data_IF_998033574620
#
_entry.id   IF_998033574620
#
_cell.length_a   1.000
_cell.length_b   1.000
_cell.length_c   1.000
_cell.angle_alpha   90.00
_cell.angle_beta   90.00
_cell.angle_gamma   90.00
#
_symmetry.space_group_name_H-M   'P 1'
#
loop_
_entity.id
_entity.type
_entity.pdbx_description
1 polymer ?
#
# COMPACT_ATOMS: atom_id res chain seq x y z
N UNK A 1 -8.56 -14.92 -14.58
CA UNK A 1 -9.05 -13.45 -14.00
C UNK A 1 -9.27 -12.48 -15.29
N UNK A 2 -9.65 -11.95 -15.05
CA UNK A 2 -10.02 -10.45 -16.27
C UNK A 2 -8.48 -9.28 -16.60
N UNK A 3 -8.09 -9.57 -15.58
CA UNK A 3 -7.08 -8.20 -15.21
C UNK A 3 -5.49 -9.02 -15.98
N UNK A 4 -5.19 -10.56 -16.19
CA UNK A 4 -4.59 -11.03 -17.20
C UNK A 4 -4.71 -11.20 -18.38
N UNK A 5 -5.96 -10.93 -18.66
CA UNK A 5 -6.04 -10.56 -20.46
C UNK A 5 -5.44 -9.43 -20.69
N UNK A 6 -5.42 -8.33 -19.82
CA UNK A 6 -5.22 -6.88 -20.57
C UNK A 6 -3.64 -6.48 -19.84
N UNK A 7 -3.33 -7.02 -18.85
CA UNK A 7 -2.09 -6.96 -18.24
C UNK A 7 -1.69 -8.50 -17.27
N UNK A 8 -0.46 -8.27 -16.97
CA UNK A 8 0.79 -9.05 -16.08
C UNK A 8 -0.47 -9.70 -14.98
N UNK A 9 -0.65 -11.43 -15.08
CA UNK A 9 -1.10 -11.47 -13.53
C UNK A 9 -1.25 -10.45 -11.89
N UNK A 10 -2.04 -10.53 -11.41
CA UNK A 10 -1.54 -9.53 -10.07
C UNK A 10 -0.61 -10.54 -9.21
N UNK A 11 -0.25 -9.84 -8.48
CA UNK A 11 0.31 -10.20 -7.42
C UNK A 11 -0.23 -10.89 -6.02
N UNK A 12 -1.45 -10.61 -6.13
CA UNK A 12 -2.56 -10.66 -4.94
C UNK A 12 -3.93 -11.08 -5.67
N UNK A 13 -4.24 -12.78 -5.34
CA UNK A 13 -5.97 -13.17 -5.70
C UNK A 13 -6.77 -12.04 -5.52
N UNK A 14 -7.91 -12.93 -6.29
CA UNK A 14 -8.73 -11.40 -6.60
C UNK A 14 -9.90 -11.26 -4.99
N UNK A 15 -9.52 -12.38 -3.70
CA UNK A 15 -10.29 -12.30 -2.43
C UNK A 15 -8.92 -11.67 -1.69
N UNK A 16 -8.08 -11.70 -1.92
CA UNK A 16 -7.06 -10.62 -1.11
C UNK A 16 -7.53 -9.42 -1.45
N UNK A 17 -7.46 -9.16 -2.47
CA UNK A 17 -8.00 -7.49 -3.20
C UNK A 17 -9.02 -7.33 -2.73
N UNK A 18 -10.03 -7.69 -2.67
CA UNK A 18 -11.33 -7.32 -2.40
C UNK A 18 -11.77 -7.33 -1.07
N UNK A 19 -10.91 -8.24 0.13
CA UNK A 19 -10.95 -7.89 1.29
C UNK A 19 -10.21 -6.92 1.91
N UNK A 20 -9.18 -6.40 0.67
CA UNK A 20 -7.62 -5.34 1.52
C UNK A 20 -8.34 -3.59 0.88
N UNK A 21 -9.69 -3.89 -0.32
CA UNK A 21 -10.43 -2.73 -0.72
C UNK A 21 -11.94 -2.25 0.50
N UNK A 22 -11.67 -3.43 1.25
CA UNK A 22 -13.01 -3.27 2.09
C UNK A 22 -12.85 -2.93 3.23
N UNK A 23 -10.97 -2.86 3.80
CA UNK A 23 -10.54 -2.76 4.85
C UNK A 23 -10.55 -1.45 5.03
N UNK A 24 -10.88 -0.84 3.56
CA UNK A 24 -10.76 0.96 3.82
C UNK A 24 -11.91 1.49 4.40
N UNK A 25 -11.60 2.69 5.31
CA UNK A 25 -12.66 3.70 5.69
C UNK A 25 -13.59 3.98 4.99
N UNK A 26 -13.50 4.37 3.59
CA UNK A 26 -14.04 5.03 2.84
C UNK A 26 -14.45 4.08 1.74
N UNK A 27 -14.87 3.19 1.71
CA UNK A 27 -15.41 2.30 1.20
C UNK A 27 -16.66 1.75 1.99
N UNK A 28 -17.79 1.51 1.05
CA UNK A 28 -19.11 1.03 1.60
C UNK A 28 -18.98 -0.97 1.37
N UNK A 29 -19.12 -0.61 0.72
CA UNK A 29 -19.22 -1.65 -0.73
C UNK A 29 -18.40 -2.21 -1.87
N UNK A 30 -18.14 -3.67 -1.91
CA UNK A 30 -17.22 -4.04 -3.09
C UNK A 30 -18.58 -4.83 -4.00
N UNK A 31 -18.09 -4.87 -5.28
CA UNK A 31 -18.83 -4.79 -6.28
C UNK A 31 -18.10 -5.89 -6.63
N UNK A 32 -18.00 -7.65 -6.44
CA UNK A 32 -17.28 -8.31 -7.34
C UNK A 32 -17.48 -8.40 -9.11
N UNK A 33 -16.35 -8.61 -9.71
CA UNK A 33 -16.28 -9.35 -11.05
C UNK A 33 -16.88 -7.89 -12.11
N UNK A 34 -16.45 -6.79 -11.46
CA UNK A 34 -16.56 -5.77 -11.86
C UNK A 34 -15.75 -5.53 -13.28
N UNK A 35 -16.18 -4.85 -14.40
CA UNK A 35 -15.47 -5.16 -15.65
C UNK A 35 -14.40 -4.09 -15.86
N UNK A 36 -13.20 -4.80 -16.73
CA UNK A 36 -12.32 -4.05 -16.56
C UNK A 36 -12.00 -2.46 -17.03
N UNK A 37 -13.24 -1.90 -17.85
CA UNK A 37 -13.46 -0.48 -18.47
C UNK A 37 -15.02 -0.68 -17.66
N UNK A 38 -15.13 0.60 -17.06
CA UNK A 38 -16.28 1.46 -16.60
C UNK A 38 -17.34 1.82 -17.79
N UNK A 39 -18.48 1.27 -17.77
CA UNK A 39 -19.32 1.45 -18.59
C UNK A 39 -20.91 1.94 -17.52
N UNK A 40 -21.35 2.69 -18.66
CA UNK A 40 -23.26 3.50 -18.21
C UNK A 40 -23.95 1.97 -17.10
N UNK A 41 -24.11 1.02 -17.83
CA UNK A 41 -24.58 -0.77 -17.48
C UNK A 41 -23.81 -0.51 -16.09
N UNK A 42 -22.86 -0.69 -15.99
CA UNK A 42 -22.19 -0.60 -15.00
C UNK A 42 -22.56 -0.10 -13.32
N UNK A 43 -23.07 1.16 -13.73
CA UNK A 43 -22.82 2.50 -13.39
C UNK A 43 -24.78 2.29 -12.90
N UNK A 44 -25.16 2.20 -14.10
CA UNK A 44 -26.74 1.93 -13.56
C UNK A 44 -27.21 0.40 -12.63
N UNK A 45 -27.11 -0.75 -12.60
CA UNK A 45 -26.49 -1.59 -12.01
C UNK A 45 -26.47 -1.57 -10.85
N UNK A 46 -25.58 -1.14 -10.49
CA UNK A 46 -25.42 -0.58 -8.96
C UNK A 46 -25.86 0.72 -8.34
N UNK A 47 -26.46 1.65 -9.06
CA UNK A 47 -27.03 2.24 -8.88
C UNK A 47 -26.25 3.61 -8.20
N UNK A 48 -24.89 3.79 -8.77
CA UNK A 48 -23.86 4.89 -8.72
C UNK A 48 -24.13 6.23 -10.24
N UNK A 49 -24.09 7.19 -9.22
CA UNK A 49 -24.40 8.48 -10.60
C UNK A 49 -23.47 8.67 -11.12
N UNK A 50 -21.95 8.53 -10.64
CA UNK A 50 -20.62 8.82 -11.17
C UNK A 50 -19.92 7.83 -11.16
N UNK A 51 -18.64 7.63 -12.62
CA UNK A 51 -17.30 6.62 -11.57
C UNK A 51 -16.82 8.41 -11.26
N UNK A 52 -15.56 7.85 -10.39
CA UNK A 52 -13.83 8.41 -10.11
C UNK A 52 -12.85 7.83 -10.67
N UNK A 53 -12.18 8.47 -11.52
CA UNK A 53 -11.06 8.06 -11.96
C UNK A 53 -9.39 9.05 -11.44
N UNK A 54 -8.44 8.76 -12.05
CA UNK A 54 -7.34 9.56 -11.76
C UNK A 54 -6.99 10.38 -13.53
N UNK A 55 -6.21 11.07 -13.30
CA UNK A 55 -6.00 12.04 -14.18
C UNK A 55 -5.04 10.92 -15.31
N UNK A 56 -4.77 10.17 -15.30
CA UNK A 56 -4.10 9.41 -16.41
C UNK A 56 -4.59 9.32 -17.52
N UNK A 57 -3.58 9.14 -18.79
CA UNK A 57 -4.09 9.21 -20.24
C UNK A 57 -4.57 7.90 -20.42
N UNK A 58 -6.05 7.33 -20.50
CA UNK A 58 -6.26 6.26 -20.62
C UNK A 58 -6.73 6.46 -22.46
N UNK A 59 -5.96 5.78 -23.20
CA UNK A 59 -6.37 5.65 -24.43
C UNK A 59 -6.41 4.25 -25.01
N UNK A 60 -7.49 4.02 -25.88
CA UNK A 60 -7.44 2.18 -26.50
C UNK A 60 -6.38 2.27 -27.36
N UNK A 61 -6.48 1.16 -27.76
CA UNK A 61 -5.16 1.23 -29.38
C UNK A 61 -5.58 1.66 -30.48
N UNK A 62 -6.88 2.41 -30.38
CA UNK A 62 -7.43 2.73 -32.00
C UNK A 62 -7.24 4.51 -31.37
N UNK A 63 -6.86 5.16 -30.08
CA UNK A 63 -6.27 6.01 -29.69
C UNK A 63 -7.32 6.91 -29.13
N UNK A 64 -8.88 6.18 -28.81
CA UNK A 64 -10.16 6.52 -28.12
C UNK A 64 -10.19 6.42 -27.05
N UNK A 65 -10.79 7.83 -26.16
CA UNK A 65 -11.03 8.00 -24.50
C UNK A 65 -11.35 6.61 -24.49
N UNK A 66 -10.96 5.28 -23.73
CA UNK A 66 -11.41 4.69 -22.71
C UNK A 66 -13.12 4.43 -22.20
N UNK A 67 -13.03 6.16 -21.70
CA UNK A 67 -14.35 6.23 -20.90
C UNK A 67 -15.06 7.33 -21.50
N UNK A 68 -14.92 7.37 -23.14
CA UNK A 68 -15.34 8.39 -23.75
C UNK A 68 -17.10 8.15 -23.57
N UNK A 69 -17.95 6.98 -23.52
CA UNK A 69 -19.02 6.87 -23.10
C UNK A 69 -19.82 7.38 -21.72
N UNK A 70 -19.13 7.56 -20.87
CA UNK A 70 -19.27 7.73 -19.11
C UNK A 70 -19.09 9.53 -19.18
N UNK A 71 -18.05 10.18 -20.24
CA UNK A 71 -17.47 11.13 -20.03
C UNK A 71 -18.81 11.93 -21.16
N UNK A 72 -19.24 11.30 -21.98
CA UNK A 72 -20.15 11.82 -22.75
C UNK A 72 -21.54 11.94 -21.94
N UNK A 73 -21.64 11.14 -21.28
CA UNK A 73 -22.88 11.23 -20.88
C UNK A 73 -22.94 11.85 -19.04
N UNK A 74 -21.97 12.55 -18.85
CA UNK A 74 -21.74 13.92 -17.61
C UNK A 74 -21.17 13.01 -15.98
N UNK A 75 -21.10 11.46 -15.92
CA UNK A 75 -21.20 10.81 -15.05
C UNK A 75 -19.46 10.40 -14.88
N UNK A 76 -18.83 11.34 -15.39
CA UNK A 76 -17.16 10.45 -14.66
C UNK A 76 -16.51 11.89 -14.17
N UNK A 77 -15.65 11.97 -13.30
CA UNK A 77 -15.27 12.95 -12.17
C UNK A 77 -13.95 12.38 -11.80
N UNK A 78 -13.00 13.46 -12.02
CA UNK A 78 -10.97 13.02 -11.70
C UNK A 78 -11.21 13.54 -10.51
N UNK A 79 -9.90 13.08 -10.11
CA UNK A 79 -9.48 12.60 -8.50
C UNK A 79 -7.81 13.15 -9.12
N UNK A 80 -7.47 13.89 -8.34
CA UNK A 80 -6.04 14.19 -8.29
C UNK A 80 -4.55 13.32 -8.06
N UNK A 81 -4.06 12.61 -9.27
CA UNK A 81 -2.76 11.33 -8.22
C UNK A 81 -2.21 11.93 -7.13
N UNK A 82 -2.37 11.33 -6.33
CA UNK A 82 -1.35 11.01 -4.86
C UNK A 82 -0.12 11.37 -5.34
N UNK A 83 0.57 12.05 -4.66
CA UNK A 83 1.86 12.86 -4.59
C UNK A 83 2.90 11.47 -3.71
N UNK A 84 4.21 11.24 -4.18
CA UNK A 84 5.36 10.32 -3.79
C UNK A 84 4.93 8.89 -3.36
N UNK A 85 4.05 8.47 -4.38
CA UNK A 85 3.79 7.30 -4.36
C UNK A 85 3.19 6.74 -5.51
N UNK A 86 3.90 5.73 -5.89
CA UNK A 86 3.40 4.78 -7.31
C UNK A 86 3.89 3.06 -6.66
N UNK A 87 2.97 2.41 -7.61
CA UNK A 87 3.33 0.79 -7.36
C UNK A 87 4.47 0.39 -8.06
N UNK A 88 5.05 1.19 -9.02
CA UNK A 88 6.35 1.12 -10.11
C UNK A 88 7.58 1.63 -8.75
N UNK A 89 7.45 3.00 -8.20
CA UNK A 89 8.50 2.83 -6.89
C UNK A 89 8.40 2.17 -6.11
N UNK A 90 7.30 1.49 -5.50
CA UNK A 90 7.34 0.51 -4.24
C UNK A 90 7.96 -0.69 -5.00
N UNK A 91 7.81 -1.01 -5.69
CA UNK A 91 8.34 -2.57 -6.44
C UNK A 91 9.68 -2.05 -6.80
N UNK A 92 10.45 -0.58 -7.45
CA UNK A 92 11.90 -0.09 -7.50
C UNK A 92 12.22 -0.11 -5.99
N UNK A 93 11.55 0.39 -4.91
CA UNK A 93 12.35 0.17 -3.29
C UNK A 93 12.73 -1.54 -2.86
N UNK A 94 11.42 -1.94 -3.33
CA UNK A 94 11.61 -3.46 -3.28
C UNK A 94 13.35 -4.19 -3.80
N UNK A 95 13.48 -3.79 -4.95
CA UNK A 95 14.09 -4.78 -5.98
C UNK A 95 15.31 -4.09 -5.98
N UNK A 96 15.83 -2.56 -6.05
CA UNK A 96 16.75 -1.96 -5.89
C UNK A 96 17.68 -2.31 -4.41
N UNK A 97 16.54 -2.30 -3.42
CA UNK A 97 17.26 -2.56 -2.62
C UNK A 97 17.97 -1.61 -1.40
N UNK A 98 17.16 -0.49 -2.09
CA UNK A 98 18.06 1.21 -1.80
C UNK A 98 17.26 1.93 -0.49
N UNK A 99 18.32 2.62 0.51
CA UNK A 99 17.81 3.06 1.45
C UNK A 99 17.39 4.69 1.21
N UNK A 100 17.41 5.34 0.04
CA UNK A 100 17.59 6.95 -0.62
C UNK A 100 15.74 7.10 0.05
N UNK A 101 14.74 6.46 0.07
CA UNK A 101 13.79 7.22 0.91
C UNK A 101 13.53 7.81 2.35
N UNK A 102 15.01 6.83 3.23
CA UNK A 102 15.19 7.07 4.88
C UNK A 102 15.70 8.35 5.00
N UNK A 103 15.95 9.29 4.17
CA UNK A 103 16.87 10.61 3.88
C UNK A 103 15.97 11.44 3.19
N UNK A 104 15.33 12.38 4.14
CA UNK A 104 14.94 13.35 3.33
C UNK A 104 16.24 14.82 2.88
N UNK A 105 17.21 14.33 2.05
CA UNK A 105 18.32 15.06 1.75
C UNK A 105 18.42 15.34 0.24
N UNK A 106 18.76 15.88 -0.87
CA UNK A 106 18.35 16.38 -1.63
C UNK A 106 19.99 15.96 -2.71
N UNK A 107 20.13 15.03 -2.63
CA UNK A 107 21.77 14.10 -3.19
C UNK A 107 21.26 13.22 -3.65
N UNK A 108 20.66 12.42 -5.14
CA UNK A 108 21.57 11.39 -5.57
C UNK A 108 20.87 11.74 -6.88
N UNK A 109 21.73 12.20 -7.74
CA UNK A 109 21.44 12.54 -8.88
C UNK A 109 21.76 10.88 -10.22
N UNK A 110 21.80 10.03 -9.46
CA UNK A 110 21.98 8.39 -10.03
C UNK A 110 20.77 7.46 -9.44
N UNK A 111 19.60 8.34 -8.84
CA UNK A 111 18.49 7.86 -8.74
C UNK A 111 17.56 8.08 -10.09
N UNK A 112 17.62 9.12 -10.55
CA UNK A 112 17.00 9.68 -11.24
C UNK A 112 17.25 8.70 -12.63
N UNK A 113 18.10 8.70 -12.67
CA UNK A 113 18.64 8.04 -14.19
C UNK A 113 18.21 6.26 -14.04
N UNK A 114 17.96 5.76 -12.89
CA UNK A 114 17.31 4.29 -13.25
C UNK A 114 15.68 4.65 -13.15
N UNK A 115 15.25 5.51 -13.10
CA UNK A 115 13.66 6.04 -12.74
C UNK A 115 13.39 6.33 -14.51
N UNK A 116 14.45 6.95 -15.18
CA UNK A 116 14.17 7.51 -16.56
C UNK A 116 14.41 6.78 -18.02
N UNK A 117 14.67 5.59 -17.67
CA UNK A 117 14.54 4.31 -18.24
C UNK A 117 13.03 3.85 -18.72
N UNK A 118 12.16 3.77 -17.38
CA UNK A 118 10.90 3.84 -17.39
C UNK A 118 9.43 5.01 -18.24
N UNK A 119 9.82 6.51 -18.39
CA UNK A 119 8.98 7.16 -18.63
C UNK A 119 9.83 8.10 -19.68
N UNK A 120 10.17 7.98 -20.75
CA UNK A 120 10.13 9.14 -22.06
C UNK A 120 9.08 9.61 -22.80
N UNK A 121 8.69 10.65 -21.56
CA UNK A 121 7.90 11.61 -22.50
C UNK A 121 7.52 13.00 -20.78
N UNK A 122 7.70 13.99 -20.95
CA UNK A 122 7.45 15.63 -20.56
C UNK A 122 9.00 15.54 -19.98
N UNK A 123 9.58 16.46 -20.68
CA UNK A 123 10.61 17.31 -19.55
C UNK A 123 9.74 18.66 -20.02
N UNK A 124 9.43 19.10 -18.65
CA UNK A 124 9.06 20.54 -18.16
C UNK A 124 9.39 20.84 -16.59
N UNK A 125 10.16 22.07 -16.83
CA UNK A 125 11.13 22.33 -15.11
C UNK A 125 10.45 22.43 -14.35
N UNK A 126 11.01 21.80 -13.14
CA UNK A 126 10.23 21.81 -12.27
C UNK A 126 10.94 23.03 -11.33
N UNK A 127 10.77 24.23 -10.87
CA UNK A 127 11.24 25.29 -9.93
C UNK A 127 10.92 24.41 -8.98
N UNK A 128 11.81 24.59 -7.67
CA UNK A 128 12.00 24.87 -6.29
C UNK A 128 10.82 25.02 -5.44
N UNK A 129 9.99 23.92 -5.01
CA UNK A 129 9.02 24.78 -3.91
C UNK A 129 8.70 23.38 -3.25
N UNK A 130 9.85 23.72 -1.69
CA UNK A 130 9.43 22.70 -1.22
C UNK A 130 8.27 22.03 -0.33
N UNK A 131 8.31 21.36 0.37
CA UNK A 131 7.16 20.27 0.77
C UNK A 131 6.50 21.23 1.92
N UNK A 132 5.85 22.37 1.47
CA UNK A 132 4.63 23.40 2.44
C UNK A 132 3.66 22.98 1.91
N UNK A 133 2.58 22.12 2.39
CA UNK A 133 1.14 22.50 2.53
C UNK A 133 0.87 21.59 3.85
N UNK A 134 0.58 22.48 5.16
CA UNK A 134 0.24 22.29 5.79
C UNK A 134 -1.18 22.69 6.11
N UNK A 135 -2.00 21.26 4.79
CA UNK A 135 -3.05 21.91 4.57
C UNK A 135 -4.46 20.45 4.49
N UNK A 136 -3.97 19.35 5.57
CA UNK A 136 -4.70 18.17 5.88
C UNK A 136 -5.23 18.18 7.15
N UNK A 137 -4.38 19.43 7.65
CA UNK A 137 -5.46 19.26 9.36
C UNK A 137 -6.60 19.29 9.34
N UNK A 138 -7.06 17.55 9.72
CA UNK A 138 -8.59 17.77 10.13
C UNK A 138 -8.52 17.72 11.58
N UNK A 139 -9.07 19.42 11.86
CA UNK A 139 -9.88 20.12 12.85
C UNK A 139 -11.30 19.34 13.17
N UNK A 140 -10.99 18.51 14.02
CA UNK A 140 -12.13 17.80 14.49
C UNK A 140 -12.19 18.01 16.25
N UNK A 141 -12.46 19.20 16.33
CA UNK A 141 -13.30 19.15 17.79
C UNK A 141 -13.84 18.37 18.37
N UNK A 142 -13.38 16.99 19.09
CA UNK A 142 -13.99 16.04 19.79
C UNK A 142 -13.44 15.74 21.21
N UNK A 143 -13.44 16.73 22.32
CA UNK A 143 -12.78 15.95 24.01
C UNK A 143 -14.00 14.57 24.07
N UNK A 144 -13.88 13.38 24.23
CA UNK A 144 -14.51 13.08 25.11
C UNK A 144 -13.75 11.25 25.65
N UNK A 145 -13.02 10.90 25.97
CA UNK A 145 -12.70 9.87 26.47
C UNK A 145 -13.93 9.05 27.88
N UNK A 146 -14.27 8.38 27.91
CA UNK A 146 -14.16 7.16 28.39
C UNK A 146 -14.70 5.79 27.72
N UNK A 147 -14.14 5.48 26.92
CA UNK A 147 -14.43 3.62 26.68
C UNK A 147 -13.29 3.20 26.63
N UNK A 148 -13.07 1.62 27.02
CA UNK A 148 -11.97 0.39 26.78
C UNK A 148 -11.06 1.10 25.75
N UNK A 149 -9.97 1.58 25.84
CA UNK A 149 -8.65 2.11 24.74
C UNK A 149 -8.05 0.99 24.92
N UNK A 150 -8.78 0.16 23.38
CA UNK A 150 -7.79 -0.83 23.63
C UNK A 150 -6.75 -0.45 22.41
N UNK A 151 -5.43 -0.40 22.65
CA UNK A 151 -4.29 -0.54 22.51
C UNK A 151 -3.94 -1.79 21.38
N UNK A 152 -3.65 -1.88 20.15
CA UNK A 152 -2.90 -2.92 19.59
C UNK A 152 -1.22 -2.45 19.47
N UNK A 153 -0.48 -3.39 20.38
CA UNK A 153 0.64 -3.06 20.53
C UNK A 153 0.99 -3.79 18.83
N UNK A 154 0.91 -3.03 18.19
CA UNK A 154 1.67 -3.60 16.54
C UNK A 154 3.50 -3.25 16.61
N UNK A 155 4.26 -4.42 16.51
CA UNK A 155 5.67 -4.25 16.62
C UNK A 155 6.12 -4.81 14.96
N UNK A 156 4.40 -5.32 14.20
CA UNK A 156 4.01 -5.62 13.03
C UNK A 156 4.58 -4.73 11.81
N UNK A 157 3.54 -2.91 12.33
CA UNK A 157 3.15 -1.84 11.60
C UNK A 157 4.39 -1.41 11.15
N UNK A 158 5.57 -2.05 10.82
CA UNK A 158 7.14 -1.66 10.48
C UNK A 158 6.79 -1.97 8.82
N UNK A 159 5.64 -2.04 8.46
CA UNK A 159 5.53 -2.49 6.92
C UNK A 159 4.29 -1.68 6.42
N UNK A 160 4.24 -2.10 4.68
CA UNK A 160 3.46 -1.27 3.71
C UNK A 160 2.52 -2.22 5.03
N UNK A 161 0.74 -1.41 4.87
CA UNK A 161 -0.15 -2.33 5.46
C UNK A 161 -0.85 -3.59 4.40
N UNK A 162 -0.58 -4.92 4.79
CA UNK A 162 -1.12 -5.73 3.76
C UNK A 162 -1.95 -6.30 4.69
N UNK A 163 -2.87 -7.53 4.11
CA UNK A 163 -3.88 -8.59 4.40
C UNK A 163 -3.74 -8.96 5.59
N UNK A 164 -2.37 -9.25 6.54
CA UNK A 164 -2.42 -9.74 7.27
C UNK A 164 -2.76 -9.05 8.65
N UNK A 165 -2.67 -7.46 7.95
CA UNK A 165 -2.53 -6.62 9.22
C UNK A 165 -4.13 -6.37 9.52
N UNK A 166 -4.69 -6.25 8.13
CA UNK A 166 -5.89 -6.16 8.11
C UNK A 166 -6.76 -7.11 9.11
N UNK A 167 -6.23 -8.55 8.69
CA UNK A 167 -6.85 -9.68 9.28
C UNK A 167 -7.05 -9.60 11.06
N UNK A 168 -5.69 -8.99 11.36
CA UNK A 168 -5.40 -8.59 12.40
C UNK A 168 -6.17 -7.79 13.50
N UNK A 169 -6.05 -6.74 12.81
CA UNK A 169 -6.59 -5.48 13.12
C UNK A 169 -8.47 -6.24 13.45
N UNK A 170 -8.83 -6.69 12.30
CA UNK A 170 -10.49 -6.86 12.47
C UNK A 170 -10.52 -7.99 13.71
N UNK A 171 -9.76 -8.86 13.82
CA UNK A 171 -9.80 -9.69 14.79
C UNK A 171 -10.01 -8.97 16.04
N UNK A 172 -9.04 -8.05 16.17
CA UNK A 172 -8.92 -7.19 17.75
C UNK A 172 -9.81 -6.46 18.10
N UNK A 173 -10.43 -5.66 16.47
CA UNK A 173 -11.91 -5.20 16.59
C UNK A 173 -12.76 -5.84 17.11
N UNK A 174 -12.82 -7.27 17.07
CA UNK A 174 -14.13 -7.76 17.89
C UNK A 174 -14.06 -8.38 19.41
N UNK A 175 -12.74 -8.46 19.69
CA UNK A 175 -12.41 -7.97 20.98
C UNK A 175 -12.95 -7.17 22.46
N UNK A 176 -13.80 -6.43 21.74
CA UNK A 176 -14.93 -5.21 22.37
C UNK A 176 -15.97 -4.93 21.52
N UNK A 177 -16.67 -4.36 22.40
CA UNK A 177 -18.20 -3.86 21.50
C UNK A 177 -17.94 -2.74 20.91
N UNK A 178 -17.22 -1.71 21.72
CA UNK A 178 -16.68 -0.41 21.07
C UNK A 178 -14.84 -0.45 21.21
N UNK A 179 -14.50 -0.96 20.09
CA UNK A 179 -12.96 -1.19 20.25
C UNK A 179 -12.64 0.39 19.95
N UNK A 180 -11.57 0.89 20.98
CA UNK A 180 -10.72 2.49 20.35
C UNK A 180 -9.43 1.91 20.03
N UNK A 181 -9.12 1.85 18.50
CA UNK A 181 -7.40 0.93 18.35
C UNK A 181 -6.52 1.90 18.30
N UNK A 182 -5.65 2.03 18.58
CA UNK A 182 -4.74 2.89 18.87
C UNK A 182 -3.29 1.85 18.11
N UNK A 183 -2.92 2.52 16.87
CA UNK A 183 -1.67 1.45 16.33
C UNK A 183 -0.52 2.14 16.51
N UNK A 184 0.75 2.02 17.18
CA UNK A 184 1.87 2.28 17.56
C UNK A 184 3.01 2.13 16.28
N UNK A 185 3.48 3.24 16.03
CA UNK A 185 4.22 3.08 14.49
C UNK A 185 6.02 3.57 14.80
N UNK A 186 6.44 2.08 15.18
CA UNK A 186 7.76 2.87 15.39
C UNK A 186 8.80 3.67 14.48
N UNK A 187 9.75 4.16 14.76
CA UNK A 187 10.46 5.02 13.89
C UNK A 187 11.44 4.09 12.60
N UNK A 188 11.42 4.60 11.54
CA UNK A 188 12.22 3.77 10.44
C UNK A 188 13.50 3.30 10.73
N UNK A 189 14.33 4.30 11.36
CA UNK A 189 15.83 3.29 12.15
C UNK A 189 15.40 2.37 13.26
N UNK A 190 14.52 2.26 13.81
CA UNK A 190 14.50 1.34 14.79
C UNK A 190 13.81 0.24 13.98
N UNK A 191 13.03 0.21 12.61
CA UNK A 191 12.37 -1.27 12.04
C UNK A 191 13.68 -1.67 11.39
N UNK A 192 14.91 -0.29 11.09
CA UNK A 192 15.45 -1.31 10.09
C UNK A 192 16.83 -1.64 11.03
N UNK A 193 16.43 -1.46 12.28
CA UNK A 193 17.72 -2.26 13.39
C UNK A 193 17.08 -3.97 13.68
N UNK A 194 15.64 -4.31 13.62
CA UNK A 194 15.09 -5.13 13.85
C UNK A 194 15.04 -6.52 12.80
N UNK A 195 14.70 -5.39 11.46
CA UNK A 195 14.24 -5.94 10.14
C UNK A 195 15.39 -5.99 9.36
N UNK A 196 16.41 -5.59 9.52
CA UNK A 196 17.42 -5.00 8.78
C UNK A 196 17.49 -5.00 7.24
N UNK A 197 18.70 -5.26 6.13
CA UNK A 197 18.43 -4.85 4.89
C UNK A 197 17.80 -3.60 4.39
N UNK A 198 16.53 -3.48 3.52
CA UNK A 198 15.99 -1.79 3.09
C UNK A 198 14.94 -1.27 3.94
N UNK A 199 14.73 -2.28 4.82
CA UNK A 199 13.16 -2.22 6.00
C UNK A 199 13.26 -0.68 6.49
N UNK A 200 12.40 0.57 6.80
CA UNK A 200 10.98 -0.28 5.85
C UNK A 200 11.23 0.41 4.66
N UNK A 201 10.00 -0.28 3.76
CA UNK A 201 9.84 0.28 2.12
C UNK A 201 9.19 1.38 2.49
N UNK A 202 8.49 1.46 3.03
CA UNK A 202 7.83 2.30 3.54
C UNK A 202 7.88 3.31 4.94
N UNK A 203 8.32 4.59 4.43
CA UNK A 203 8.88 5.75 5.47
C UNK A 203 7.52 6.12 6.37
N UNK A 204 7.79 6.59 7.64
CA UNK A 204 6.81 6.40 8.74
C UNK A 204 5.53 7.36 8.65
N UNK A 205 5.77 8.47 7.58
CA UNK A 205 4.61 8.84 7.71
C UNK A 205 3.93 8.42 5.76
N UNK A 206 4.41 7.72 5.06
CA UNK A 206 3.94 6.56 4.52
C UNK A 206 2.95 5.35 4.76
N UNK A 207 3.36 4.70 6.30
CA UNK A 207 3.22 3.97 6.73
C UNK A 207 2.17 4.38 7.86
N UNK A 208 2.28 6.00 8.27
CA UNK A 208 0.70 6.53 9.18
C UNK A 208 -0.40 6.64 8.07
N UNK A 209 -0.28 6.99 6.84
CA UNK A 209 -1.07 7.45 5.96
C UNK A 209 -1.72 6.07 6.02
N UNK A 210 -1.14 5.14 5.69
CA UNK A 210 -1.83 3.91 4.92
C UNK A 210 -2.18 2.88 6.33
N UNK A 211 -2.40 3.48 7.91
CA UNK A 211 -2.57 2.82 9.25
C UNK A 211 -3.75 3.58 9.44
N UNK A 212 -3.98 4.74 9.20
CA UNK A 212 -5.34 5.64 9.16
C UNK A 212 -6.25 5.40 8.26
N UNK A 213 -5.85 5.07 7.18
CA UNK A 213 -6.77 4.26 5.83
C UNK A 213 -7.89 3.09 6.36
N UNK A 214 -7.28 2.74 7.48
CA UNK A 214 -8.02 1.27 7.69
C UNK A 214 -9.42 1.56 8.92
N UNK A 215 -10.18 0.80 8.30
CA UNK A 215 -11.62 1.32 9.22
C UNK A 215 -11.32 0.95 10.75
N UNK A 216 -10.68 -0.29 10.52
CA UNK A 216 -10.57 -0.79 12.45
C UNK A 216 -9.81 0.07 13.37
N UNK A 217 -8.88 1.30 12.46
CA UNK A 217 -8.24 2.18 13.00
C UNK A 217 -8.78 3.38 14.11
N UNK A 218 -8.90 3.95 14.77
CA UNK A 218 -9.40 5.15 15.57
C UNK A 218 -7.77 6.21 16.02
N UNK A 219 -6.77 5.30 16.09
CA UNK A 219 -5.81 7.03 16.00
C UNK A 219 -4.19 5.83 15.71
N UNK A 220 -2.86 6.79 15.51
CA UNK A 220 -1.94 6.58 15.47
C UNK A 220 -0.80 7.13 16.44
N UNK A 221 -0.10 6.06 16.82
CA UNK A 221 1.27 7.21 17.11
C UNK A 221 2.50 7.11 16.71
N UNK A 222 2.63 8.16 15.63
CA UNK A 222 4.03 8.17 15.20
C UNK A 222 5.15 7.84 15.82
N UNK A 223 6.53 7.49 15.81
CA UNK A 223 7.30 7.57 16.25
C UNK A 223 6.86 6.94 17.66
N UNK A 224 6.51 5.58 17.80
CA UNK A 224 5.95 4.60 19.14
C UNK A 224 7.28 3.95 19.51
N UNK A 225 8.17 4.29 21.13
CA UNK A 225 8.86 3.18 21.31
C UNK A 225 8.84 2.01 21.24
N UNK A 226 10.26 0.83 20.70
CA UNK A 226 9.95 -0.12 20.75
C UNK A 226 9.36 -1.17 21.85
N UNK A 227 10.01 -0.72 23.03
CA UNK A 227 9.20 -1.12 24.22
C UNK A 227 7.87 -0.29 24.80
N UNK A 228 6.96 -1.35 25.01
CA UNK A 228 5.77 -1.10 25.69
C UNK A 228 5.71 -0.52 27.35
N UNK A 229 6.33 1.38 26.98
CA UNK A 229 6.40 1.85 28.03
C UNK A 229 4.90 1.83 29.23
N UNK A 230 5.14 2.11 30.49
CA UNK A 230 4.35 2.44 31.33
C UNK A 230 3.84 3.75 31.17
N UNK A 231 4.33 5.03 31.24
CA UNK A 231 4.21 6.12 30.88
C UNK A 231 2.84 5.76 29.61
N UNK A 232 4.02 5.32 28.25
CA UNK A 232 2.68 4.94 27.55
C UNK A 232 1.74 4.22 27.05
N UNK A 233 1.57 3.58 28.34
CA UNK A 233 0.00 3.55 29.21
C UNK A 233 -0.93 3.87 29.67
N UNK A 234 0.16 4.48 30.87
CA UNK A 234 -0.82 5.76 31.24
C UNK A 234 -1.27 6.77 30.59
N UNK A 235 -0.50 7.35 29.57
CA UNK A 235 -0.95 8.36 29.38
C UNK A 235 -1.94 8.34 28.44
N UNK A 236 -2.27 7.09 27.63
CA UNK A 236 -3.33 6.58 26.12
C UNK A 236 -4.53 5.88 27.38
N UNK A 237 -4.35 5.58 28.87
CA UNK A 237 -4.98 4.80 29.57
C UNK A 237 -5.56 3.41 28.90
N UNK A 238 -4.65 3.04 28.37
CA UNK A 238 -4.35 1.76 27.70
C UNK A 238 -5.24 0.20 28.93
N UNK A 239 -5.86 -0.19 28.16
CA UNK A 239 -7.20 -1.99 28.69
C UNK A 239 -6.64 -2.76 28.49
N UNK A 240 -6.12 -2.78 27.10
CA UNK A 240 -5.59 -4.11 26.74
C UNK A 240 -4.20 -4.08 25.43
N UNK A 241 -3.64 -4.76 25.04
CA UNK A 241 -2.17 -4.73 24.47
C UNK A 241 -2.84 -6.21 23.71
N UNK A 242 -2.44 -5.92 22.35
CA UNK A 242 -2.19 -6.99 21.49
C UNK A 242 -1.45 -7.21 20.84
N UNK A 243 -0.98 -8.30 20.60
CA UNK A 243 0.49 -8.63 19.30
C UNK A 243 0.06 -10.03 18.45
N UNK A 244 0.31 -10.09 17.33
CA UNK A 244 0.23 -11.03 16.61
C UNK A 244 1.00 -12.19 16.81
N UNK A 245 0.84 -13.49 16.32
CA UNK A 245 1.25 -14.66 16.48
C UNK A 245 2.60 -14.93 15.42
N UNK A 246 2.96 -13.40 15.69
CA UNK A 246 4.38 -13.34 14.64
C UNK A 246 5.87 -13.39 15.71
N UNK A 247 6.79 -13.77 15.47
CA UNK A 247 7.99 -13.64 16.43
C UNK A 247 8.44 -11.97 17.21
N UNK A 248 8.64 -11.89 18.31
CA UNK A 248 8.78 -10.86 18.97
C UNK A 248 10.25 -10.95 19.46
N UNK A 249 10.82 -9.74 18.55
CA UNK A 249 12.70 -9.52 18.94
C UNK A 249 12.28 -8.66 20.30
N UNK A 250 13.53 -9.29 20.62
CA UNK A 250 14.25 -8.65 22.16
C UNK A 250 14.34 -7.15 21.78
N UNK A 251 14.11 -6.35 22.78
CA UNK A 251 14.89 -5.28 23.04
C UNK A 251 16.35 -5.05 22.50
N UNK A 252 17.45 -3.88 22.42
CA UNK A 252 18.37 -3.74 22.58
C UNK A 252 19.49 -4.21 23.71
N UNK A 253 18.48 -3.79 25.18
CA UNK A 253 19.43 -4.30 25.88
C UNK A 253 18.75 -6.21 26.46
N UNK A 254 18.02 -7.08 25.27
CA UNK A 254 17.41 -8.14 25.43
C UNK A 254 16.20 -9.06 26.31
N UNK A 255 15.76 -7.15 26.51
CA UNK A 255 14.52 -7.41 27.54
C UNK A 255 12.93 -7.69 26.23
N UNK A 256 12.41 -8.22 27.26
CA UNK A 256 10.54 -8.07 26.69
C UNK A 256 10.03 -6.69 26.01
N UNK A 257 10.02 -6.22 24.94
CA UNK A 257 9.20 -5.45 24.82
C UNK A 257 7.66 -5.28 25.48
N UNK A 258 6.81 -6.42 25.53
CA UNK A 258 5.77 -6.53 26.39
C UNK A 258 5.92 -7.17 27.51
N UNK A 259 6.94 -6.61 28.04
CA UNK A 259 7.26 -7.35 29.91
C UNK A 259 6.09 -5.96 30.93
N UNK A 260 6.04 -4.93 30.60
CA UNK A 260 4.91 -4.15 31.21
C UNK A 260 3.93 -4.66 31.18
N UNK A 261 3.06 -4.58 29.98
CA UNK A 261 1.98 -4.83 29.83
C UNK A 261 1.52 -6.29 29.89
N UNK A 262 2.64 -7.51 30.13
CA UNK A 262 2.06 -9.08 30.32
C UNK A 262 2.37 -8.74 31.94
N UNK A 263 3.26 -8.03 32.72
CA UNK A 263 3.16 -7.79 34.26
C UNK A 263 1.74 -7.02 34.62
N UNK A 264 1.18 -6.13 34.17
CA UNK A 264 0.03 -5.72 34.25
C UNK A 264 -1.14 -6.92 34.17
N UNK A 265 -0.72 -7.88 33.13
CA UNK A 265 -2.02 -8.85 33.40
C UNK A 265 -2.82 -8.34 31.81
N UNK A 266 -2.54 -7.48 30.91
CA UNK A 266 -3.11 -6.75 29.84
C UNK A 266 -2.59 -6.94 28.55
N UNK A 267 -1.63 -7.90 28.17
CA UNK A 267 -1.03 -8.46 27.63
C UNK A 267 -1.92 -9.84 26.56
N UNK A 268 -2.22 -10.10 24.97
CA UNK A 268 -2.75 -11.12 24.48
C UNK A 268 -2.23 -11.05 23.15
N UNK A 269 -2.42 -12.26 23.02
CA UNK A 269 -1.77 -12.71 21.79
C UNK A 269 -2.93 -12.72 21.09
N UNK A 270 -3.14 -12.28 19.71
CA UNK A 270 -4.61 -12.85 18.67
C UNK A 270 -3.63 -12.94 17.32
N UNK A 271 -4.37 -14.29 16.99
CA UNK A 271 -4.01 -14.79 15.43
C UNK A 271 -4.69 -14.13 14.83
N UNK A 272 -4.00 -13.82 13.74
CA UNK A 272 -4.97 -13.25 12.46
C UNK A 272 -5.21 -14.37 11.54
N UNK A 273 -5.15 -15.59 11.76
CA UNK A 273 -5.49 -16.84 10.55
C UNK A 273 -4.42 -16.35 9.34
N UNK A 274 -3.15 -15.22 9.44
CA UNK A 274 -2.93 -15.20 7.98
C UNK A 274 -1.44 -15.41 8.16
N UNK A 275 -0.84 -16.27 7.26
CA UNK A 275 0.47 -16.42 6.91
C UNK A 275 1.31 -15.67 6.33
N UNK A 276 0.52 -14.38 5.44
CA UNK A 276 1.19 -13.75 5.00
C UNK A 276 2.05 -12.40 5.42
N UNK A 277 3.24 -12.46 5.24
CA UNK A 277 4.41 -11.71 5.46
C UNK A 277 5.00 -10.71 4.62
N UNK A 278 5.70 -9.33 4.61
CA UNK A 278 6.17 -8.65 3.70
C UNK A 278 7.61 -9.71 3.19
N UNK A 279 8.15 -10.52 3.28
CA UNK A 279 8.95 -11.02 2.62
C UNK A 279 8.04 -11.93 1.84
N UNK A 280 6.90 -12.61 2.19
CA UNK A 280 6.53 -12.95 0.93
C UNK A 280 5.36 -12.65 0.05
N UNK A 281 5.76 -11.44 0.53
CA UNK A 281 5.26 -10.18 -0.30
C UNK A 281 6.28 -10.12 -2.01
N UNK A 282 7.03 -9.73 -1.24
CA UNK A 282 8.27 -9.20 -1.94
C UNK A 282 8.48 -10.65 -2.88
N UNK A 283 8.91 -11.64 -2.21
CA UNK A 283 9.18 -12.93 -3.09
C UNK A 283 7.76 -13.41 -4.71
N UNK A 284 6.59 -13.08 -3.95
CA UNK A 284 5.28 -13.13 -5.00
C UNK A 284 5.77 -11.88 -6.04
N UNK A 285 5.88 -10.71 -5.78
CA UNK A 285 6.63 -9.80 -6.67
C UNK A 285 8.03 -10.09 -7.11
N UNK A 286 8.86 -10.17 -6.72
CA UNK A 286 9.98 -10.80 -7.19
C UNK A 286 9.40 -11.85 -8.58
N UNK A 287 9.03 -13.28 -7.85
CA UNK A 287 8.48 -14.08 -8.83
C UNK A 287 7.49 -13.92 -10.00
N UNK A 288 6.81 -12.96 -9.44
CA UNK A 288 5.36 -12.48 -10.76
C UNK A 288 6.36 -11.13 -12.20
N UNK A 289 7.30 -10.76 -11.31
CA UNK A 289 8.24 -9.87 -12.40
C UNK A 289 9.21 -11.06 -13.02
N UNK A 290 10.09 -12.00 -12.67
CA UNK A 290 10.60 -12.76 -13.67
C UNK A 290 10.00 -13.44 -14.49
N UNK A 291 8.74 -13.65 -14.33
CA UNK A 291 7.72 -14.35 -15.44
C UNK A 291 6.92 -13.25 -16.30
N UNK A 292 6.85 -11.63 -15.94
CA UNK A 292 6.83 -10.47 -16.92
C UNK A 292 8.15 -10.56 -17.40
N UNK A 293 8.83 -10.64 -17.21
CA UNK A 293 10.43 -10.26 -18.10
C UNK A 293 10.71 -11.84 -19.20
N UNK A 294 10.32 -12.72 -18.60
CA UNK A 294 10.27 -14.08 -19.42
C UNK A 294 9.10 -13.81 -20.69
N UNK A 295 8.32 -12.94 -20.35
CA UNK A 295 6.86 -13.00 -21.12
C UNK A 295 7.25 -11.45 -21.99
N UNK A 296 8.17 -10.58 -21.57
CA UNK A 296 8.15 -9.75 -22.92
C UNK A 296 9.29 -10.12 -23.37
N UNK A 297 9.77 -10.68 -23.17
CA UNK A 297 11.79 -11.12 -24.11
C UNK A 297 10.73 -12.46 -25.22
N UNK A 298 9.83 -13.21 -24.66
CA UNK A 298 9.33 -14.07 -25.51
C UNK A 298 8.32 -13.25 -27.02
N UNK A 299 7.48 -12.26 -26.50
CA UNK A 299 7.02 -11.20 -27.11
C UNK A 299 7.63 -10.49 -28.19
N UNK A 300 8.50 -10.07 -27.78
CA UNK A 300 9.72 -9.32 -28.57
C UNK A 300 10.51 -10.05 -29.18
N UNK A 301 10.81 -11.02 -29.17
CA UNK A 301 11.39 -12.06 -29.67
C UNK A 301 10.30 -12.61 -30.98
N UNK A 302 9.46 -12.82 -30.72
CA UNK A 302 8.18 -13.14 -32.07
C UNK A 302 7.74 -11.90 -32.45
N UNK A 303 7.92 -10.69 -32.07
CA UNK A 303 8.01 -9.52 -32.78
C UNK A 303 8.87 -9.04 -33.95
N UNK A 304 10.06 -9.74 -33.27
CA UNK A 304 11.16 -9.56 -34.31
C UNK A 304 11.25 -10.40 -35.58
N UNK A 305 10.99 -11.87 -34.87
CA UNK A 305 10.77 -12.46 -36.40
C UNK A 305 9.90 -12.18 -36.98
N UNK A 306 8.94 -11.91 -36.87
CA UNK A 306 7.79 -11.42 -37.51
C UNK A 306 8.25 -10.10 -38.38
N UNK A 307 9.20 -9.37 -38.45
CA UNK A 307 9.34 -8.37 -38.91
C UNK A 307 10.34 -8.63 -40.06
N UNK A 308 11.26 -9.46 -39.41
CA UNK A 308 12.55 -10.55 -40.52
C UNK A 308 11.75 -11.23 -41.35
N UNK A 309 10.50 -11.99 -40.88
CA UNK A 309 9.69 -12.54 -41.86
C UNK A 309 9.16 -11.73 -43.08
N UNK A 310 8.32 -10.59 -42.58
CA UNK A 310 8.20 -9.50 -43.73
C UNK A 310 9.32 -9.09 -44.19
N UNK A 311 10.06 -8.49 -43.97
CA UNK A 311 11.46 -7.70 -44.77
C UNK A 311 12.34 -8.96 -45.62
N UNK A 312 11.91 -10.25 -45.64
CA UNK A 312 12.76 -11.16 -46.71
C UNK A 312 11.80 -11.58 -47.52
N UNK A 313 10.11 -11.15 -47.21
CA UNK A 313 9.59 -11.44 -48.19
C UNK A 313 9.27 -10.03 -48.95
N UNK A 314 9.74 -9.00 -48.79
CA UNK A 314 9.65 -8.06 -49.41
C UNK A 314 11.02 -8.39 -50.77
N UNK A 315 12.36 -8.42 -49.85
CA UNK A 315 13.49 -8.73 -50.85
C UNK A 315 13.26 -9.75 -51.77
N UNK A 316 12.52 -10.58 -51.79
CA UNK A 316 11.97 -11.65 -52.79
C UNK A 316 10.90 -11.21 -53.62
N UNK A 317 10.32 -9.89 -53.52
CA UNK A 317 9.10 -9.54 -54.45
C UNK A 317 10.04 -8.30 -55.28
N UNK A 318 11.61 -7.73 -54.96
CA UNK A 318 12.21 -7.08 -55.88
C UNK A 318 13.07 -7.80 -56.80
#
# INVERSE_FOLDING_TARGET
EEIAKHKGPPVFTQEERYKMVQAIKWVDEIAPGAPYVTTLETLDRFRCDFCVHGDDITLTVDGKDTYEEVKAAGRYRECKRTQGVSTTDLVGRMLLMTKAHHSNIDEDLDYRKHTDNFGKVMQAKWKSLGFLSPTVVFQSDCVCLPFPVLRVGFNSLSRSTDIGHVDFLEKVHQLAEKPYIIAGLHFDQEVNRYKGKNYPIMNIHERTLSVLACRYVSEVVIGAPYAVTADLLDHFRVTLVCHGMTEVVPDKDGSDPYEEPKRRGIFQLVDSGSNLTTDLIVQRIIKNRLEFEARNQKKEAKELAVLEAMKRLEEEKH
#
